data_IF_576396657186
#
_entry.id   IF_576396657186
#
_cell.length_a   1.000
_cell.length_b   1.000
_cell.length_c   1.000
_cell.angle_alpha   90.00
_cell.angle_beta   90.00
_cell.angle_gamma   90.00
#
_symmetry.space_group_name_H-M   'P 1'
#
loop_
_entity.id
_entity.type
_entity.pdbx_description
1 polymer ?
#
# COMPACT_ATOMS: atom_id res chain seq x y z
N UNK A 1 16.82 -57.13 -14.63
CA UNK A 1 16.27 -56.98 -14.25
C UNK A 1 16.07 -55.41 -13.67
N UNK A 2 17.31 -54.98 -14.28
CA UNK A 2 17.45 -53.19 -14.40
C UNK A 2 16.68 -52.31 -14.77
N UNK A 3 16.39 -52.91 -16.39
CA UNK A 3 15.64 -51.73 -17.16
C UNK A 3 14.18 -51.51 -16.91
N UNK A 4 13.45 -52.78 -15.75
CA UNK A 4 11.95 -52.22 -15.69
C UNK A 4 12.07 -51.12 -14.50
N UNK A 5 13.02 -51.44 -13.69
CA UNK A 5 13.36 -50.47 -12.78
C UNK A 5 13.48 -48.97 -12.84
N UNK A 6 14.19 -48.77 -13.64
CA UNK A 6 14.74 -47.10 -14.86
C UNK A 6 13.75 -47.05 -15.07
N UNK A 7 12.67 -47.77 -15.87
CA UNK A 7 11.38 -46.92 -16.56
C UNK A 7 10.50 -46.66 -15.24
N UNK A 8 10.32 -47.10 -14.00
CA UNK A 8 9.41 -47.41 -13.30
C UNK A 8 10.09 -45.51 -12.94
N UNK A 9 11.14 -45.48 -12.02
CA UNK A 9 12.06 -44.45 -11.92
C UNK A 9 11.98 -43.35 -12.65
N UNK A 10 11.71 -43.23 -13.91
CA UNK A 10 11.49 -42.04 -14.93
C UNK A 10 10.04 -41.80 -15.31
N UNK A 11 9.21 -42.82 -15.10
CA UNK A 11 7.54 -42.13 -14.55
C UNK A 11 7.35 -41.66 -13.35
N UNK A 12 7.95 -42.14 -12.24
CA UNK A 12 7.92 -41.34 -10.64
C UNK A 12 8.78 -39.66 -11.44
N UNK A 13 9.60 -39.51 -11.53
CA UNK A 13 10.55 -38.36 -12.14
C UNK A 13 9.37 -37.30 -13.33
N UNK A 14 8.78 -37.82 -13.98
CA UNK A 14 7.77 -37.44 -14.90
C UNK A 14 6.86 -36.82 -14.28
N UNK A 15 5.92 -37.62 -13.66
CA UNK A 15 5.21 -37.43 -12.67
C UNK A 15 5.16 -36.37 -11.76
N UNK A 16 6.46 -36.18 -11.21
CA UNK A 16 6.51 -35.46 -10.50
C UNK A 16 6.80 -34.13 -10.91
N UNK A 17 7.33 -33.41 -11.91
CA UNK A 17 7.70 -32.43 -12.56
C UNK A 17 6.56 -31.50 -12.88
N UNK A 18 5.50 -32.74 -12.89
CA UNK A 18 4.13 -31.87 -13.34
C UNK A 18 3.48 -30.85 -11.99
N UNK A 19 4.24 -31.11 -11.16
CA UNK A 19 3.42 -30.52 -9.59
C UNK A 19 3.89 -29.31 -9.52
N UNK A 20 4.87 -28.50 -10.62
CA UNK A 20 5.51 -27.75 -9.77
C UNK A 20 4.26 -26.18 -10.64
N UNK A 21 3.21 -26.10 -10.02
CA UNK A 21 2.52 -24.86 -9.50
C UNK A 21 2.97 -24.06 -9.12
N UNK A 22 3.34 -22.79 -10.31
CA UNK A 22 3.88 -21.03 -9.58
C UNK A 22 2.99 -20.87 -8.59
N UNK A 23 2.93 -19.92 -7.70
CA UNK A 23 1.86 -19.37 -7.09
C UNK A 23 1.49 -17.74 -7.94
N UNK A 24 0.21 -17.71 -8.32
CA UNK A 24 -0.22 -16.48 -8.97
C UNK A 24 -0.24 -15.72 -7.79
N UNK A 25 0.27 -14.67 -7.99
CA UNK A 25 0.43 -13.76 -6.57
C UNK A 25 0.65 -12.67 -7.22
N UNK A 26 -0.86 -12.32 -7.44
CA UNK A 26 -1.23 -10.57 -7.38
C UNK A 26 -1.46 -10.24 -6.23
N UNK A 27 -1.07 -9.11 -5.89
CA UNK A 27 -1.09 -8.11 -4.90
C UNK A 27 -2.94 -7.95 -4.89
N UNK A 28 -3.42 -8.53 -3.54
CA UNK A 28 -4.98 -8.25 -3.53
C UNK A 28 -4.90 -7.01 -2.65
N UNK A 29 -5.78 -5.98 -2.28
CA UNK A 29 -6.09 -4.84 -1.63
C UNK A 29 -7.17 -5.30 -0.76
N UNK A 30 -7.19 -6.84 -0.69
CA UNK A 30 -8.53 -7.07 0.37
C UNK A 30 -8.17 -7.09 1.75
N UNK A 31 -7.44 -6.85 2.30
CA UNK A 31 -6.83 -7.25 3.16
C UNK A 31 -7.44 -6.14 4.32
N UNK A 32 -7.70 -6.12 5.62
CA UNK A 32 -8.34 -5.50 6.70
C UNK A 32 -8.28 -3.95 6.56
N UNK A 33 -8.62 -3.16 5.75
CA UNK A 33 -8.69 -1.74 5.91
C UNK A 33 -9.09 -0.67 7.43
N UNK A 34 -7.89 -0.30 8.23
CA UNK A 34 -7.82 0.15 9.34
C UNK A 34 -8.04 1.82 8.53
N UNK A 35 -9.32 1.76 9.13
CA UNK A 35 -9.75 3.58 8.65
C UNK A 35 -8.51 4.42 10.02
N UNK A 36 -8.13 5.08 9.35
CA UNK A 36 -7.04 6.32 9.70
C UNK A 36 -7.97 7.62 10.35
N UNK A 37 -8.31 7.97 11.50
CA UNK A 37 -9.24 8.95 12.02
C UNK A 37 -8.12 9.68 12.44
N UNK A 38 -6.25 9.86 12.47
CA UNK A 38 -5.75 11.05 13.36
C UNK A 38 -5.61 11.73 12.59
N UNK A 39 -5.24 13.40 13.01
CA UNK A 39 -4.76 15.08 12.25
C UNK A 39 -3.41 14.07 11.16
N UNK A 40 -3.86 14.35 10.30
CA UNK A 40 -2.28 14.70 9.44
C UNK A 40 -2.19 16.35 8.81
N UNK A 41 -0.94 16.87 9.40
CA UNK A 41 -0.43 18.11 9.60
C UNK A 41 0.50 18.51 8.09
N UNK A 42 0.12 18.49 7.20
CA UNK A 42 1.63 19.14 6.10
C UNK A 42 1.90 20.53 6.50
N UNK A 43 3.39 20.61 7.15
CA UNK A 43 3.43 22.31 7.69
C UNK A 43 4.72 22.70 6.77
N UNK A 44 4.63 24.00 6.62
CA UNK A 44 5.77 24.69 6.22
C UNK A 44 5.96 24.67 4.96
N UNK A 45 4.59 24.41 4.12
CA UNK A 45 4.21 24.52 2.89
C UNK A 45 3.95 25.96 2.28
N UNK A 46 3.90 26.13 1.00
CA UNK A 46 3.42 27.12 0.21
C UNK A 46 1.82 26.23 -0.27
N UNK A 47 0.66 27.00 0.13
CA UNK A 47 -0.21 26.10 0.29
C UNK A 47 -0.94 27.53 -1.06
N UNK A 48 -1.52 27.03 -2.04
CA UNK A 48 -2.87 28.28 -3.41
C UNK A 48 -3.97 27.23 -2.66
N UNK A 49 -4.45 28.36 -2.35
CA UNK A 49 -6.07 28.32 -1.70
C UNK A 49 -6.68 28.34 -2.95
N UNK A 50 -6.47 29.32 -3.71
CA UNK A 50 -7.47 30.23 -4.72
C UNK A 50 -6.03 30.31 -6.08
N UNK A 51 -6.33 30.74 -7.21
CA UNK A 51 -5.67 31.71 -7.93
C UNK A 51 -4.99 33.04 -7.54
N UNK A 52 -5.67 33.54 -6.23
CA UNK A 52 -5.72 34.91 -6.11
C UNK A 52 -4.95 34.93 -4.66
N UNK A 53 -5.03 33.65 -4.36
CA UNK A 53 -4.90 33.48 -2.59
C UNK A 53 -3.58 32.17 -2.24
N UNK A 54 -2.62 32.89 -1.91
CA UNK A 54 -1.34 31.51 -1.60
C UNK A 54 -0.90 32.29 0.09
N UNK A 55 -0.72 30.90 0.69
CA UNK A 55 -0.20 31.52 2.15
C UNK A 55 1.03 30.76 1.85
N UNK A 56 2.49 31.38 2.76
CA UNK A 56 3.34 31.02 2.16
C UNK A 56 4.18 30.28 3.86
N UNK A 57 4.75 29.43 3.86
CA UNK A 57 5.10 28.45 5.27
C UNK A 57 3.76 28.17 5.97
N UNK A 58 2.71 27.94 4.96
CA UNK A 58 1.59 27.83 5.60
C UNK A 58 1.57 26.22 6.28
N UNK A 59 0.08 25.74 7.38
CA UNK A 59 -0.30 24.56 7.83
C UNK A 59 -1.61 23.88 6.87
N UNK A 60 -1.62 22.95 6.38
CA UNK A 60 -2.82 22.31 6.43
C UNK A 60 -2.79 20.85 6.80
N UNK A 61 -4.36 21.22 7.73
CA UNK A 61 -4.81 19.79 8.39
C UNK A 61 -6.02 19.06 7.61
N UNK A 62 -5.49 17.79 7.66
CA UNK A 62 -6.65 16.87 7.67
C UNK A 62 -7.34 15.92 8.39
N UNK A 63 -8.10 15.46 8.43
CA UNK A 63 -8.80 14.19 9.47
C UNK A 63 -10.28 13.68 8.65
N UNK A 64 -9.93 12.92 8.40
CA UNK A 64 -11.23 11.52 8.02
C UNK A 64 -11.27 11.99 6.29
N UNK A 65 -10.26 12.09 5.65
CA UNK A 65 -9.85 12.53 4.46
C UNK A 65 -10.70 13.71 3.88
N UNK A 66 -10.67 15.03 5.31
CA UNK A 66 -11.34 16.45 4.60
C UNK A 66 -10.06 17.42 5.27
N UNK A 67 -10.05 18.37 4.63
CA UNK A 67 -9.45 19.70 5.30
C UNK A 67 -10.34 20.19 6.30
N UNK A 68 -9.88 20.63 7.55
CA UNK A 68 -10.38 20.81 8.25
C UNK A 68 -9.58 22.31 9.03
N UNK A 69 -8.57 22.11 8.64
CA UNK A 69 -7.87 23.43 8.88
C UNK A 69 -6.59 24.13 7.41
N UNK A 70 -6.53 25.56 7.73
CA UNK A 70 -5.62 25.90 6.88
C UNK A 70 -4.91 27.23 7.39
N UNK A 71 -3.81 27.49 7.01
CA UNK A 71 -2.84 28.91 7.23
C UNK A 71 -2.00 28.67 7.84
N UNK A 72 -1.11 29.62 7.95
CA UNK A 72 0.66 30.21 8.80
C UNK A 72 0.71 29.84 10.04
N UNK A 73 -0.02 29.99 10.94
CA UNK A 73 0.13 29.69 12.11
C UNK A 73 -0.83 29.06 13.03
N UNK A 74 -1.16 27.51 12.80
CA UNK A 74 -1.86 27.01 13.18
C UNK A 74 -1.44 25.91 14.50
N UNK A 75 -2.12 26.35 15.14
CA UNK A 75 -1.68 24.74 16.34
C UNK A 75 -2.40 24.07 16.35
N UNK A 76 -1.48 22.36 16.10
CA UNK A 76 -1.39 21.18 15.81
C UNK A 76 -1.95 20.68 17.09
N UNK A 77 -3.35 20.44 16.91
CA UNK A 77 -4.01 19.85 18.19
C UNK A 77 -3.87 18.16 17.88
N UNK A 78 -3.50 17.37 19.16
CA UNK A 78 -2.81 16.30 19.57
C UNK A 78 -4.19 14.93 19.16
N UNK A 79 -3.51 13.56 18.79
CA UNK A 79 -4.36 12.95 18.89
C UNK A 79 -4.68 12.63 20.56
#
# INVERSE_FOLDING_TARGET
>A
MKKPLLSVLLVCVFLYLNQIAAQEYFPKNDGVKTTNTNYTAFTNAKIIVSPTQTIDKGTLIIKDGKIVQVGANIIITKN
#
